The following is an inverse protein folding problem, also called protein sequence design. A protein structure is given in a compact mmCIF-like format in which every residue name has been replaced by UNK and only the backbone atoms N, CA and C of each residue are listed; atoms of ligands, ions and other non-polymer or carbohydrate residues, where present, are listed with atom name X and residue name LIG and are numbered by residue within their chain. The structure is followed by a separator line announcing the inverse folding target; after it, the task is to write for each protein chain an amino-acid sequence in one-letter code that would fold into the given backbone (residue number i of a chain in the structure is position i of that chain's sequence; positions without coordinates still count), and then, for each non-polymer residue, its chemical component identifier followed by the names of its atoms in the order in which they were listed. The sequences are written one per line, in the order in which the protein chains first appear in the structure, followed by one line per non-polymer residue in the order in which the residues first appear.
data_IF_378674571207
#
_entry.id   IF_378674571207
#
_cell.length_a   1.000
_cell.length_b   1.000
_cell.length_c   1.000
_cell.angle_alpha   90.00
_cell.angle_beta   90.00
_cell.angle_gamma   90.00
#
_symmetry.space_group_name_H-M   'P 1'
#
loop_
_entity.id
_entity.type
_entity.pdbx_description
1 polymer ?
#
# COMPACT_ATOMS: atom_id res chain seq x y z
N UNK A 1 3.45 5.05 -0.63
CA UNK A 1 2.73 3.84 -0.99
C UNK A 1 1.05 3.95 -0.47
N UNK A 2 0.53 3.88 -1.13
CA UNK A 2 -1.12 4.28 -0.73
C UNK A 2 -1.44 2.98 -1.13
N UNK A 3 -1.99 2.54 0.15
CA UNK A 3 -2.69 0.68 -0.08
C UNK A 3 -4.11 0.88 0.28
N UNK A 4 -5.30 0.56 -0.99
CA UNK A 4 -6.49 0.80 -1.01
C UNK A 4 -6.91 -0.13 0.12
N UNK A 5 -8.09 0.18 0.17
CA UNK A 5 -9.22 -0.67 1.37
C UNK A 5 -10.05 -1.41 0.59
N UNK A 6 -11.15 -2.23 1.08
CA UNK A 6 -12.21 -3.19 0.81
C UNK A 6 -12.30 -4.37 1.31
N UNK A 7 -11.83 -4.60 1.94
CA UNK A 7 -11.72 -5.55 3.48
C UNK A 7 -11.31 -7.03 2.82
N UNK A 8 -10.21 -6.56 2.10
CA UNK A 8 -8.87 -7.78 1.52
C UNK A 8 -9.74 -8.41 0.52
N UNK A 9 -10.91 -7.85 0.26
CA UNK A 9 -11.90 -8.65 -0.81
C UNK A 9 -12.24 -8.46 -2.05
N UNK A 10 -12.24 -7.17 -1.93
CA UNK A 10 -12.60 -5.59 -3.23
C UNK A 10 -11.57 -5.08 -3.47
N UNK A 11 -11.81 -4.14 -4.66
CA UNK A 11 -10.71 -2.77 -4.90
C UNK A 11 -9.81 -3.36 -6.07
N UNK A 12 -9.46 -1.95 -6.53
CA UNK A 12 -8.45 -1.99 -7.27
C UNK A 12 -7.94 -0.27 -7.62
N UNK A 13 -6.28 -0.17 -7.62
CA UNK A 13 -5.26 0.94 -7.47
C UNK A 13 -6.46 2.11 -8.27
N UNK A 14 -7.05 1.55 -9.76
CA UNK A 14 -7.75 2.54 -10.21
C UNK A 14 -9.04 3.38 -10.04
N UNK A 15 -9.57 2.44 -9.01
CA UNK A 15 -10.73 2.96 -7.83
C UNK A 15 -10.14 3.90 -7.04
N UNK A 16 -8.84 4.36 -6.72
CA UNK A 16 -8.42 5.22 -6.01
C UNK A 16 -7.26 6.08 -6.13
N UNK A 17 -7.30 6.72 -7.77
CA UNK A 17 -6.52 7.47 -8.58
C UNK A 17 -6.45 9.22 -8.04
N UNK A 18 -8.33 9.17 -7.59
CA UNK A 18 -8.44 10.65 -7.08
C UNK A 18 -7.85 10.72 -5.63
N UNK A 19 -7.74 9.97 -5.13
CA UNK A 19 -7.09 10.30 -3.86
C UNK A 19 -5.78 9.84 -3.92
N UNK A 20 -4.97 9.35 -4.72
CA UNK A 20 -4.00 8.93 -5.02
C UNK A 20 -2.94 9.98 -5.69
N UNK A 21 -4.21 11.18 -6.62
CA UNK A 21 -3.85 12.25 -7.18
C UNK A 21 -3.86 13.67 -5.65
N UNK A 22 -4.60 13.40 -5.23
CA UNK A 22 -4.69 14.34 -3.95
C UNK A 22 -3.71 14.19 -3.26
N UNK A 23 -2.76 12.96 -3.12
CA UNK A 23 -2.08 13.10 -2.13
C UNK A 23 -0.41 13.12 -3.42
N UNK A 24 -0.40 13.39 -3.64
CA UNK A 24 0.67 13.26 -5.22
C UNK A 24 0.70 15.27 -5.23
N UNK A 25 -0.08 15.80 -5.48
CA UNK A 25 -0.19 17.33 -5.60
C UNK A 25 -0.10 18.04 -4.28
N UNK A 26 -0.47 17.10 -2.77
CA UNK A 26 -0.65 18.06 -1.59
C UNK A 26 0.48 18.21 -0.99
N UNK A 27 1.12 16.61 -1.15
CA UNK A 27 2.39 16.24 -0.51
C UNK A 27 3.69 16.95 -1.80
N UNK A 28 3.84 17.31 -2.88
CA UNK A 28 4.96 17.03 -3.88
C UNK A 28 5.09 16.02 -4.24
N UNK A 29 4.63 14.74 -3.82
CA UNK A 29 5.36 13.32 -3.84
C UNK A 29 4.91 12.45 -5.26
N UNK A 30 5.71 11.19 -5.33
CA UNK A 30 5.25 10.36 -6.28
C UNK A 30 4.17 9.59 -5.00
N UNK A 31 2.98 8.84 -5.99
CA UNK A 31 2.24 7.66 -5.61
C UNK A 31 2.20 6.33 -5.93
N UNK A 32 2.44 5.29 -5.14
CA UNK A 32 2.83 4.14 -5.70
C UNK A 32 1.42 3.55 -5.07
N UNK A 33 0.76 2.64 -5.52
CA UNK A 33 -0.40 1.88 -5.47
C UNK A 33 -0.26 0.49 -5.96
N UNK A 34 0.19 -0.54 -5.15
CA UNK A 34 0.43 -1.90 -5.10
C UNK A 34 -1.41 -2.34 -5.54
N UNK A 35 -1.33 -3.36 -6.49
CA UNK A 35 -2.37 -4.38 -6.76
C UNK A 35 -2.53 -5.19 -6.61
N UNK A 36 -2.77 -5.27 -4.93
CA UNK A 36 -2.29 -6.61 -4.00
C UNK A 36 -3.60 -7.53 -4.31
N UNK A 37 -3.20 -8.99 -4.21
CA UNK A 37 -4.23 -9.93 -4.61
C UNK A 37 -5.33 -10.22 -3.20
N UNK A 38 -6.44 -10.10 -3.79
CA UNK A 38 -7.86 -9.99 -3.06
C UNK A 38 -8.29 -11.74 -2.44
N UNK A 39 -8.90 -11.68 -1.05
CA UNK A 39 -9.19 -13.07 -1.08
C UNK A 39 -10.91 -12.87 -1.80
N UNK A 40 -11.45 -14.50 -1.96
CA UNK A 40 -11.08 -15.68 -1.12
C UNK A 40 -10.17 -16.21 -2.39
N UNK A 41 -9.98 -15.43 -3.51
CA UNK A 41 -8.83 -16.38 -4.54
C UNK A 41 -7.37 -16.48 -3.75
N UNK A 42 -6.79 -15.42 -2.78
CA UNK A 42 -5.77 -15.08 -2.27
C UNK A 42 -5.90 -14.67 -0.56
N UNK A 43 -6.26 -15.98 0.04
CA UNK A 43 -6.50 -15.87 1.56
C UNK A 43 -5.55 -14.63 2.18
N UNK A 44 -5.83 -14.94 3.42
CA UNK A 44 -4.64 -14.64 4.38
C UNK A 44 -3.45 -15.52 4.29
N UNK A 45 -2.06 -15.14 4.43
CA UNK A 45 -1.46 -14.09 4.56
C UNK A 45 -1.15 -12.91 3.04
N UNK A 46 -1.55 -13.77 1.99
CA UNK A 46 -1.26 -13.03 0.45
C UNK A 46 -1.28 -11.51 0.20
N UNK A 47 -2.43 -10.72 1.07
CA UNK A 47 -2.71 -9.80 0.75
C UNK A 47 -1.67 -8.96 1.63
N UNK A 48 -1.22 -8.88 2.44
CA UNK A 48 -0.77 -8.67 3.68
C UNK A 48 1.29 -9.00 2.46
N UNK A 49 1.84 -9.93 2.11
CA UNK A 49 3.21 -10.22 1.74
C UNK A 49 3.02 -9.34 0.64
N UNK A 50 1.69 -8.90 -0.21
CA UNK A 50 1.85 -8.10 -1.55
C UNK A 50 2.13 -7.04 -1.15
N UNK A 51 1.98 -6.41 -0.14
CA UNK A 51 1.56 -4.96 0.60
C UNK A 51 3.10 -4.78 1.09
N UNK A 52 3.81 -6.06 1.89
CA UNK A 52 4.93 -5.89 2.14
C UNK A 52 6.35 -5.89 0.93
N UNK A 53 6.20 -6.86 -0.30
CA UNK A 53 6.78 -7.16 -1.11
C UNK A 53 6.94 -5.79 -1.84
N UNK A 54 5.57 -4.99 -2.62
CA UNK A 54 5.48 -3.69 -3.17
C UNK A 54 6.17 -2.68 -2.23
N UNK A 55 6.82 -2.67 -0.75
CA UNK A 55 7.24 -1.89 -0.21
C UNK A 55 8.76 -2.16 -0.36
N UNK A 56 9.46 -3.08 -0.26
CA UNK A 56 10.70 -4.28 -0.34
C UNK A 56 11.17 -3.16 -1.78
N UNK A 57 10.27 -4.00 -2.63
CA UNK A 57 10.32 -3.71 -4.39
C UNK A 57 10.71 -1.78 -4.01
N UNK A 58 10.21 -0.93 -3.42
CA UNK A 58 10.87 0.47 -3.95
C UNK A 58 11.96 0.54 -3.11
N UNK A 59 12.16 -0.28 -2.19
CA UNK A 59 13.69 -0.07 -1.24
C UNK A 59 14.78 -0.78 -2.91
N UNK A 60 14.44 -1.56 -2.93
CA UNK A 60 15.42 -2.10 -4.08
C UNK A 60 15.59 -0.71 -5.48
N UNK A 61 14.29 -0.35 -5.53
CA UNK A 61 14.42 0.78 -6.81
C UNK A 61 14.91 2.25 -6.16
N UNK A 62 15.93 1.93 -5.25
CA UNK A 62 16.71 3.02 -4.36
C UNK A 62 15.65 4.26 -3.93
N UNK A 63 14.38 4.23 -3.73
CA UNK A 63 14.13 4.68 -2.80
C UNK A 63 14.31 4.87 -0.96
N UNK A 64 14.89 5.80 -0.83
CA UNK A 64 15.15 5.79 0.55
C UNK A 64 13.84 5.67 1.91
N UNK A 65 14.11 4.26 2.52
CA UNK A 65 13.12 3.97 2.95
C UNK A 65 12.63 5.26 3.93
N UNK A 66 13.49 6.23 4.88
CA UNK A 66 13.13 7.25 5.28
C UNK A 66 12.36 8.37 4.80
N UNK A 67 12.17 8.13 3.35
CA UNK A 67 11.17 9.09 1.97
C UNK A 67 10.21 8.10 1.90
N UNK A 68 9.61 7.15 2.51
CA UNK A 68 8.87 6.62 2.30
C UNK A 68 7.23 6.28 3.35
N UNK A 69 6.23 6.98 2.74
CA UNK A 69 5.08 6.95 3.61
C UNK A 69 4.22 6.52 3.32
N UNK A 70 3.69 5.26 4.36
CA UNK A 70 2.74 4.60 3.83
C UNK A 70 0.88 5.21 4.56
N UNK A 71 0.48 5.06 3.21
CA UNK A 71 -1.18 5.30 3.92
C UNK A 71 -1.80 4.51 3.45
N UNK A 72 -3.26 4.45 3.73
CA UNK A 72 -3.94 3.56 3.59
C UNK A 72 -5.33 3.49 4.57
N UNK A 73 -6.47 3.32 3.76
CA UNK A 73 -8.22 2.99 4.98
C UNK A 73 -8.35 2.02 4.87
N UNK A 74 -9.40 1.97 6.09
CA UNK A 74 -10.07 0.25 6.50
C UNK A 74 -9.07 -0.84 6.37
N UNK A 75 -9.00 -1.65 5.33
CA UNK A 75 -8.37 -3.08 5.52
C UNK A 75 -6.93 -2.40 4.72
N UNK A 76 -6.69 -1.37 3.88
CA UNK A 76 -5.16 -0.67 3.74
C UNK A 76 -4.68 0.20 4.14
N UNK A 77 -5.55 0.76 5.63
CA UNK A 77 -4.82 1.83 6.15
C UNK A 77 -4.04 0.32 8.05
N UNK A 78 -4.61 -0.60 8.03
CA UNK A 78 -4.25 -2.15 8.83
C UNK A 78 -2.93 -2.64 8.23
N UNK A 79 -3.32 -2.96 7.13
CA UNK A 79 -1.66 -3.24 6.29
C UNK A 79 -0.91 -2.47 6.34
N UNK A 80 -0.74 -0.96 6.16
CA UNK A 80 -0.02 -0.06 6.29
C UNK A 80 0.77 0.04 7.67
N UNK A 81 0.16 -0.61 8.68
CA UNK A 81 0.34 -0.78 10.10
C UNK A 81 1.19 -1.84 10.36
N UNK A 82 1.06 -2.98 9.70
CA UNK A 82 2.11 -4.23 9.70
C UNK A 82 3.64 -3.62 9.90
N UNK A 83 3.51 -2.81 8.64
CA UNK A 83 4.86 -2.54 8.22
C UNK A 83 5.90 -1.95 9.54
N UNK A 84 4.99 -1.33 10.57
CA UNK A 84 5.92 -0.11 11.67
C UNK A 84 6.05 -1.51 12.39
N UNK A 85 5.16 -2.69 12.48
CA UNK A 85 5.66 -3.81 13.67
C UNK A 85 7.21 -4.43 13.75
N UNK A 86 8.06 -4.64 12.51
CA UNK A 86 8.62 -5.04 12.00
C UNK A 86 10.33 -4.41 12.36
N UNK A 87 10.25 -2.82 12.48
CA UNK A 87 11.40 -2.52 12.63
C UNK A 87 11.24 -1.62 13.95
N UNK A 88 11.38 -2.58 15.19
CA UNK A 88 12.15 -2.50 16.49
C UNK A 88 13.32 -3.14 16.55
#
# INVERSE_FOLDING_TARGET
MYIHGGAYIVGEPAGYHGIGGNYASMLGARVYMPDYRLAPEYPFPTPVTDTVRAYEWLIEQGFDASKILLAGESAGGAMGGYHYGSCT
#
